data_IF_495006729322
#
_entry.id   IF_495006729322
#
_cell.length_a   1.000
_cell.length_b   1.000
_cell.length_c   1.000
_cell.angle_alpha   90.00
_cell.angle_beta   90.00
_cell.angle_gamma   90.00
#
_symmetry.space_group_name_H-M   'P 1'
#
loop_
_entity.id
_entity.type
_entity.pdbx_description
1 polymer ?
#
# COMPACT_ATOMS: atom_id res chain seq x y z
N UNK A 1 -0.42 4.78 -23.92
CA UNK A 1 -1.28 5.74 -22.48
C UNK A 1 -1.11 5.40 -21.79
N UNK A 2 -0.82 6.20 -20.77
CA UNK A 2 -0.67 5.75 -19.20
C UNK A 2 -2.12 6.78 -18.60
N UNK A 3 -3.44 5.92 -18.25
CA UNK A 3 -4.49 6.95 -17.81
C UNK A 3 -4.57 7.12 -16.64
N UNK A 4 -3.58 7.52 -15.83
CA UNK A 4 -3.74 7.43 -14.29
C UNK A 4 -2.48 8.96 -14.27
N UNK A 5 -2.76 9.75 -15.07
CA UNK A 5 -1.30 11.01 -14.85
C UNK A 5 -1.53 11.58 -13.85
N UNK A 6 -2.75 11.99 -13.52
CA UNK A 6 -3.53 13.08 -12.87
C UNK A 6 -3.71 12.08 -11.01
N UNK A 7 -3.88 10.61 -11.47
CA UNK A 7 -4.02 9.92 -9.55
C UNK A 7 -2.63 9.23 -9.64
N UNK A 8 -1.38 10.07 -10.40
CA UNK A 8 -0.45 8.91 -9.82
C UNK A 8 0.34 9.71 -8.48
N UNK A 9 1.39 9.31 -7.88
CA UNK A 9 1.89 9.88 -6.71
C UNK A 9 2.81 10.66 -7.08
N UNK A 10 3.45 10.40 -8.05
CA UNK A 10 3.82 11.80 -8.65
C UNK A 10 3.47 13.00 -8.56
N UNK A 11 2.18 12.88 -9.64
CA UNK A 11 1.41 13.89 -9.48
C UNK A 11 0.58 14.76 -8.89
N UNK A 12 0.45 13.85 -7.56
CA UNK A 12 0.02 14.27 -6.18
C UNK A 12 0.94 14.63 -5.78
N UNK A 13 2.13 14.34 -5.72
CA UNK A 13 2.89 14.77 -4.70
C UNK A 13 3.54 16.38 -4.75
N UNK A 14 3.48 16.49 -6.59
CA UNK A 14 3.62 17.95 -6.90
C UNK A 14 3.08 19.12 -6.88
N UNK A 15 1.29 18.50 -6.64
CA UNK A 15 -0.11 19.24 -6.13
C UNK A 15 -0.25 19.89 -5.06
N UNK A 16 0.69 18.68 -3.87
CA UNK A 16 0.77 19.14 -2.86
C UNK A 16 1.77 19.70 -2.17
N UNK A 17 2.89 20.04 -3.12
CA UNK A 17 4.00 20.67 -2.75
C UNK A 17 3.91 22.44 -3.04
N UNK A 18 3.10 22.34 -4.34
CA UNK A 18 2.32 23.61 -4.76
C UNK A 18 1.55 24.23 -4.18
N UNK A 19 0.98 23.51 -2.92
CA UNK A 19 -0.38 23.79 -2.11
C UNK A 19 0.53 24.62 -0.68
N UNK A 20 1.37 24.44 -0.63
CA UNK A 20 2.24 24.73 0.73
C UNK A 20 2.63 25.80 0.89
N UNK A 21 2.91 26.92 1.66
CA UNK A 21 3.52 28.00 1.77
C UNK A 21 4.57 27.11 1.83
N UNK A 22 5.81 28.27 1.51
CA UNK A 22 7.37 27.58 1.47
C UNK A 22 7.62 28.05 2.67
N UNK A 23 7.58 27.64 4.04
CA UNK A 23 8.34 27.59 5.45
C UNK A 23 7.84 26.21 5.80
N UNK A 24 9.37 26.23 5.33
CA UNK A 24 10.71 24.52 5.85
C UNK A 24 10.07 24.36 7.42
N UNK A 25 9.02 23.40 7.95
CA UNK A 25 9.36 22.97 8.91
C UNK A 25 7.88 21.52 9.01
N UNK A 26 8.67 20.47 8.56
CA UNK A 26 7.77 19.44 8.83
C UNK A 26 6.84 18.98 7.94
N UNK A 27 6.85 18.34 6.91
CA UNK A 27 5.33 18.21 5.74
C UNK A 27 4.57 17.94 6.79
N UNK A 28 3.52 18.71 6.89
CA UNK A 28 1.84 17.99 7.75
C UNK A 28 1.69 17.05 7.92
N UNK A 29 1.60 16.25 8.66
CA UNK A 29 0.90 14.92 8.74
C UNK A 29 -0.43 15.36 8.10
N UNK A 30 -0.41 14.19 6.64
CA UNK A 30 -1.20 14.23 5.58
C UNK A 30 -2.38 15.51 6.22
N UNK A 31 -2.25 16.64 5.67
CA UNK A 31 -3.17 17.49 6.34
C UNK A 31 -4.86 17.03 6.12
N UNK A 32 -5.31 17.00 6.86
CA UNK A 32 -6.63 16.12 7.34
C UNK A 32 -7.84 17.41 7.24
N UNK A 33 -7.89 18.03 6.04
CA UNK A 33 -8.94 18.52 5.69
C UNK A 33 -10.19 17.26 6.34
N UNK A 34 -10.94 18.23 6.90
CA UNK A 34 -12.52 17.90 7.46
C UNK A 34 -13.05 16.05 6.49
N UNK A 35 -12.34 14.98 7.17
CA UNK A 35 -12.57 13.61 5.54
C UNK A 35 -14.37 13.78 5.71
N UNK A 36 -14.55 13.97 4.34
CA UNK A 36 -16.01 14.37 4.44
C UNK A 36 -16.33 12.76 4.70
N UNK A 37 -17.65 12.82 5.20
CA UNK A 37 -18.25 11.56 5.73
C UNK A 37 -18.15 9.91 4.99
N UNK A 38 -18.10 9.93 3.23
CA UNK A 38 -17.52 9.35 2.29
C UNK A 38 -16.00 9.40 2.50
N UNK A 39 -15.22 9.98 2.55
CA UNK A 39 -13.92 9.96 2.87
C UNK A 39 -13.48 9.11 4.13
N UNK A 40 -14.00 9.23 5.23
CA UNK A 40 -14.19 8.61 6.04
C UNK A 40 -14.57 6.56 6.11
N UNK A 41 -16.11 6.79 5.49
CA UNK A 41 -15.94 5.49 5.03
C UNK A 41 -15.04 4.69 4.01
N UNK A 42 -14.37 5.19 2.96
CA UNK A 42 -13.58 4.72 2.37
C UNK A 42 -12.56 4.01 2.65
N UNK A 43 -12.05 5.41 3.80
CA UNK A 43 -10.70 4.63 4.43
C UNK A 43 -11.26 3.66 5.15
N UNK A 44 -12.15 3.81 6.52
CA UNK A 44 -12.72 2.08 7.06
C UNK A 44 -13.14 0.61 6.04
N UNK A 45 -13.54 1.08 4.61
CA UNK A 45 -13.74 0.06 3.71
C UNK A 45 -12.19 -0.58 3.23
N UNK A 46 -11.34 0.40 2.78
CA UNK A 46 -10.27 -0.09 2.12
C UNK A 46 -9.16 -0.93 3.76
N UNK A 47 -9.11 -0.11 5.38
CA UNK A 47 -8.65 -0.92 5.88
C UNK A 47 -8.76 -2.09 6.44
N UNK A 48 -10.71 -2.55 6.57
CA UNK A 48 -11.28 -4.00 6.03
C UNK A 48 -10.78 -4.74 4.77
N UNK A 49 -10.42 -4.36 3.83
CA UNK A 49 -10.48 -4.82 2.44
C UNK A 49 -8.96 -5.33 2.90
N UNK A 50 -7.79 -4.44 3.35
CA UNK A 50 -6.21 -4.63 3.85
C UNK A 50 -6.47 -6.05 4.70
N UNK A 51 -6.88 -6.26 5.79
CA UNK A 51 -7.39 -6.98 6.33
C UNK A 51 -7.52 -8.44 6.45
N UNK A 52 -8.11 -8.24 5.31
CA UNK A 52 -8.94 -9.53 4.86
C UNK A 52 -8.00 -10.12 3.75
N UNK A 53 -7.27 -9.42 2.62
CA UNK A 53 -6.13 -9.85 1.70
C UNK A 53 -5.08 -10.34 2.85
N UNK A 54 -4.46 -9.56 4.03
CA UNK A 54 -3.84 -10.07 4.79
C UNK A 54 -3.71 -11.18 5.93
N UNK A 55 -5.11 -11.43 6.05
CA UNK A 55 -5.85 -12.44 6.76
C UNK A 55 -5.13 -13.62 6.46
N UNK A 56 -5.53 -13.71 5.24
CA UNK A 56 -5.29 -14.58 4.62
C UNK A 56 -3.42 -14.91 4.16
N UNK A 57 -3.12 -16.17 4.72
CA UNK A 57 -1.74 -16.58 4.08
C UNK A 57 -1.72 -17.14 2.49
N UNK A 58 -1.12 -16.14 1.65
CA UNK A 58 -0.94 -17.01 0.61
C UNK A 58 0.18 -17.80 0.39
N UNK A 59 0.77 -18.43 0.99
CA UNK A 59 1.30 -19.26 1.35
C UNK A 59 0.36 -20.66 2.01
N UNK A 60 -0.32 -20.24 2.31
CA UNK A 60 -1.42 -21.85 2.59
C UNK A 60 -1.85 -22.28 1.55
N UNK A 61 -1.98 -23.57 1.29
CA UNK A 61 -2.78 -24.38 0.33
C UNK A 61 -4.10 -23.90 1.20
N UNK A 62 -4.95 -23.44 0.00
CA UNK A 62 -6.78 -23.67 0.40
C UNK A 62 -7.59 -24.77 0.45
N UNK A 63 -6.87 -26.14 -0.30
CA UNK A 63 -7.54 -27.11 0.28
C UNK A 63 -6.91 -28.30 0.95
N UNK A 64 -5.20 -28.39 0.95
CA UNK A 64 -5.18 -29.25 2.30
C UNK A 64 -4.11 -28.21 3.41
N UNK A 65 -4.63 -26.94 3.55
CA UNK A 65 -4.08 -26.24 4.57
C UNK A 65 -1.98 -26.37 4.68
N UNK A 66 -1.68 -27.01 3.95
CA UNK A 66 -0.28 -26.90 4.51
C UNK A 66 0.64 -25.51 3.58
N UNK A 67 2.05 -25.76 4.18
CA UNK A 67 2.80 -24.88 3.24
C UNK A 67 3.18 -25.00 1.89
N UNK A 68 3.04 -23.34 1.21
CA UNK A 68 3.61 -23.51 -0.05
C UNK A 68 4.86 -22.88 -0.36
N UNK A 69 5.75 -22.96 -1.00
CA UNK A 69 7.12 -22.39 -1.70
C UNK A 69 6.99 -21.58 -2.56
N UNK A 70 7.41 -20.23 -2.51
CA UNK A 70 7.94 -19.84 -3.63
C UNK A 70 8.94 -20.21 -4.54
N UNK A 71 8.60 -20.53 -5.85
CA UNK A 71 9.44 -21.17 -6.82
C UNK A 71 9.74 -20.48 -7.90
N UNK A 72 9.72 -18.96 -8.11
CA UNK A 72 9.75 -18.29 -8.96
C UNK A 72 9.61 -16.88 -8.71
N UNK A 73 10.64 -15.79 -8.56
CA UNK A 73 10.26 -14.54 -9.00
C UNK A 73 10.41 -13.32 -10.08
N UNK A 74 9.94 -12.79 -10.62
CA UNK A 74 10.21 -12.16 -12.27
C UNK A 74 11.02 -10.86 -12.22
N UNK A 75 10.72 -10.27 -10.54
CA UNK A 75 11.25 -9.23 -10.13
C UNK A 75 11.69 -9.21 -9.27
N UNK A 76 13.22 -7.86 -9.64
CA UNK A 76 14.21 -7.65 -8.40
C UNK A 76 14.02 -7.86 -7.21
N UNK A 77 13.49 -6.21 -7.40
CA UNK A 77 12.55 -6.31 -5.72
C UNK A 77 11.63 -6.64 -4.72
N UNK A 78 11.12 -7.76 -5.16
CA UNK A 78 10.67 -8.43 -4.66
C UNK A 78 11.43 -9.60 -3.71
N UNK A 79 12.84 -9.79 -4.50
CA UNK A 79 13.45 -10.54 -3.98
C UNK A 79 14.27 -10.20 -2.82
N UNK A 80 14.61 -8.61 -2.58
CA UNK A 80 15.46 -8.22 -1.20
C UNK A 80 13.89 -8.12 -0.33
N UNK A 81 12.83 -8.10 -0.36
CA UNK A 81 11.99 -8.30 0.65
C UNK A 81 11.62 -9.76 1.65
N UNK A 82 11.52 -10.87 0.67
CA UNK A 82 11.73 -12.00 0.73
C UNK A 82 12.37 -12.32 1.29
N UNK A 83 14.15 -11.79 1.68
CA UNK A 83 15.07 -12.18 2.01
C UNK A 83 15.36 -11.74 3.24
N UNK A 84 14.35 -10.75 3.88
CA UNK A 84 14.42 -10.34 4.88
C UNK A 84 13.06 -11.31 5.94
N UNK A 85 12.21 -12.47 5.20
CA UNK A 85 11.30 -13.02 5.66
C UNK A 85 11.84 -14.39 6.42
N UNK A 86 11.58 -14.59 7.52
CA UNK A 86 12.22 -15.56 8.60
C UNK A 86 11.60 -17.18 7.72
N UNK A 87 12.11 -18.31 7.79
CA UNK A 87 12.57 -19.33 7.30
C UNK A 87 11.58 -19.89 8.09
N UNK A 88 10.60 -20.35 7.02
CA UNK A 88 8.69 -21.15 7.51
C UNK A 88 9.76 -22.70 8.22
N UNK A 89 9.46 -22.87 9.69
CA UNK A 89 9.36 -23.78 10.47
C UNK A 89 8.73 -25.73 9.74
#
# INVERSE_FOLDING_TARGET
MRYAGWYSNRARGERAKKALPHDGLFPPSSGEAPATEFAARARATWARLIRMVYEADPLECPRCKGPMRIIALKTAAVRKTLAMLPPPE
#
